data_IF_252505932358
#
_entry.id   IF_252505932358
#
_cell.length_a   1.000
_cell.length_b   1.000
_cell.length_c   1.000
_cell.angle_alpha   90.00
_cell.angle_beta   90.00
_cell.angle_gamma   90.00
#
_symmetry.space_group_name_H-M   'P 1'
#
loop_
_entity.id
_entity.type
_entity.pdbx_description
1 polymer ?
#
# COMPACT_ATOMS: atom_id res chain seq x y z
N UNK A 1 3.37 14.99 -23.03
CA UNK A 1 3.26 14.86 -21.60
C UNK A 1 3.98 13.90 -21.12
N UNK A 2 4.82 13.96 -20.16
CA UNK A 2 5.07 12.21 -19.87
C UNK A 2 4.07 11.61 -19.40
N UNK A 3 4.50 10.19 -19.97
CA UNK A 3 4.15 8.89 -19.46
C UNK A 3 4.30 9.02 -17.90
N UNK A 4 2.59 8.32 -16.87
CA UNK A 4 2.98 8.44 -16.15
C UNK A 4 3.41 6.97 -15.23
N UNK A 5 3.85 6.74 -14.07
CA UNK A 5 4.35 5.73 -13.72
C UNK A 5 4.02 5.28 -12.33
N UNK A 6 3.31 3.68 -12.89
CA UNK A 6 2.65 3.20 -11.59
C UNK A 6 3.68 2.07 -10.87
N UNK A 7 4.12 2.36 -9.93
CA UNK A 7 4.35 1.76 -8.68
C UNK A 7 3.66 0.57 -8.81
N UNK A 8 2.82 -0.63 -8.52
CA UNK A 8 2.23 -1.92 -8.46
C UNK A 8 2.86 -2.55 -7.06
N UNK A 9 2.65 -2.53 -5.67
CA UNK A 9 3.19 -3.53 -4.80
C UNK A 9 1.87 -4.85 -4.62
N UNK A 10 2.90 -6.15 -4.96
CA UNK A 10 1.46 -7.32 -4.40
C UNK A 10 2.61 -7.80 -3.60
N UNK A 11 2.44 -7.65 -2.32
CA UNK A 11 2.95 -8.97 -1.61
C UNK A 11 2.74 -10.18 -1.61
N UNK A 12 3.03 -11.56 -1.39
CA UNK A 12 3.08 -12.83 -1.48
C UNK A 12 3.17 -12.73 -3.27
N UNK A 13 3.07 -12.47 -4.11
CA UNK A 13 3.05 -12.29 -5.81
C UNK A 13 4.75 -13.14 -6.31
N UNK A 14 4.24 -14.56 -6.26
CA UNK A 14 5.87 -15.08 -7.54
C UNK A 14 5.46 -15.12 -8.41
N UNK A 15 6.85 -15.28 -9.22
CA UNK A 15 7.08 -14.95 -10.50
C UNK A 15 6.36 -16.35 -11.50
N UNK A 16 6.06 -17.73 -10.60
CA UNK A 16 5.58 -19.26 -10.78
C UNK A 16 3.67 -18.38 -11.05
N UNK A 17 3.49 -17.65 -9.90
CA UNK A 17 2.05 -17.31 -10.19
C UNK A 17 0.97 -16.58 -11.65
N UNK A 18 2.32 -15.82 -11.90
CA UNK A 18 1.68 -14.92 -13.78
C UNK A 18 1.83 -16.17 -14.58
N UNK A 19 1.86 -17.30 -14.25
CA UNK A 19 0.78 -18.50 -15.15
C UNK A 19 -0.12 -18.35 -15.11
N UNK A 20 -1.03 -18.17 -13.87
CA UNK A 20 -2.24 -17.87 -13.50
C UNK A 20 -2.70 -17.04 -13.67
N UNK A 21 -1.97 -15.80 -14.44
CA UNK A 21 -2.93 -14.22 -14.10
C UNK A 21 -2.81 -13.97 -15.60
N UNK A 22 -3.63 -14.03 -16.45
CA UNK A 22 -3.23 -13.62 -17.84
C UNK A 22 -3.03 -11.70 -18.35
N UNK A 23 -3.64 -11.09 -17.33
CA UNK A 23 -3.57 -10.02 -17.68
C UNK A 23 -2.11 -9.12 -16.97
N UNK A 24 -1.64 -9.62 -16.17
CA UNK A 24 -0.33 -9.27 -15.83
C UNK A 24 0.75 -9.83 -16.47
N UNK A 25 0.25 -11.23 -16.75
CA UNK A 25 1.51 -12.32 -17.81
C UNK A 25 1.50 -10.68 -19.23
N UNK A 26 0.42 -10.84 -20.02
CA UNK A 26 0.82 -10.01 -20.62
C UNK A 26 1.40 -8.44 -20.29
N UNK A 27 1.04 -7.56 -19.36
CA UNK A 27 1.70 -6.57 -18.66
C UNK A 27 2.85 -6.46 -18.95
N UNK A 28 3.59 -7.90 -18.54
CA UNK A 28 5.34 -8.27 -17.98
C UNK A 28 5.74 -8.59 -18.58
N UNK A 29 5.09 -9.24 -19.86
CA UNK A 29 5.58 -9.87 -21.40
C UNK A 29 6.72 -8.84 -21.69
N UNK A 30 6.29 -7.88 -22.18
CA UNK A 30 7.23 -6.93 -23.17
C UNK A 30 8.29 -5.94 -21.99
N UNK A 31 8.68 -6.34 -20.90
CA UNK A 31 9.56 -5.49 -19.86
C UNK A 31 10.85 -6.21 -19.11
N UNK A 32 11.58 -6.19 -18.69
CA UNK A 32 12.61 -6.65 -17.62
C UNK A 32 11.69 -7.37 -16.57
N UNK A 33 12.40 -8.79 -15.64
CA UNK A 33 12.01 -9.28 -14.83
C UNK A 33 13.21 -9.72 -14.09
N UNK A 34 13.29 -9.05 -12.62
CA UNK A 34 14.44 -9.50 -11.91
C UNK A 34 13.20 -10.37 -10.46
N UNK A 35 14.34 -10.89 -9.63
CA UNK A 35 13.92 -11.10 -8.52
C UNK A 35 14.29 -10.07 -7.29
N UNK A 36 13.00 -9.57 -6.50
CA UNK A 36 13.46 -8.70 -5.11
C UNK A 36 14.05 -9.58 -3.97
N UNK A 37 14.86 -9.01 -3.76
CA UNK A 37 15.98 -9.61 -2.33
C UNK A 37 15.15 -9.01 -1.54
N UNK A 38 14.60 -9.10 -0.34
CA UNK A 38 14.60 -7.99 0.12
C UNK A 38 15.56 -7.89 1.50
N UNK A 39 15.55 -7.38 2.24
CA UNK A 39 16.47 -6.50 3.62
C UNK A 39 15.78 -7.42 4.32
N UNK A 40 16.54 -7.60 5.32
CA UNK A 40 16.05 -8.16 6.78
C UNK A 40 15.96 -6.82 7.57
N UNK A 41 15.06 -6.68 8.46
CA UNK A 41 13.72 -7.59 8.25
C UNK A 41 12.83 -7.60 7.28
N UNK A 42 12.36 -8.88 7.13
CA UNK A 42 11.65 -9.14 5.50
C UNK A 42 9.90 -8.78 6.22
N UNK A 43 9.44 -7.94 6.62
CA UNK A 43 8.47 -7.84 7.61
C UNK A 43 7.51 -6.17 6.24
N UNK A 44 6.32 -5.89 6.36
CA UNK A 44 5.85 -4.99 5.34
C UNK A 44 6.54 -3.72 5.48
N UNK A 45 6.67 -3.08 6.01
CA UNK A 45 6.92 -1.85 7.21
C UNK A 45 8.39 -1.28 6.42
N UNK A 46 9.63 -2.14 6.61
CA UNK A 46 10.99 -1.90 6.76
C UNK A 46 10.82 -2.16 4.79
N UNK A 47 10.23 -3.26 4.52
CA UNK A 47 10.61 -3.47 2.95
C UNK A 47 9.97 -2.56 2.11
N UNK A 48 9.05 -1.63 2.43
CA UNK A 48 8.00 -0.80 1.80
C UNK A 48 8.98 1.07 1.39
N UNK A 49 9.66 0.66 3.19
CA UNK A 49 10.50 2.58 3.28
C UNK A 49 11.63 1.98 2.65
N UNK A 50 12.28 1.09 2.25
CA UNK A 50 12.94 0.70 1.25
C UNK A 50 13.33 1.08 -0.04
N UNK A 51 12.01 0.77 -0.54
CA UNK A 51 11.50 0.67 -1.56
C UNK A 51 11.14 2.29 -2.23
N UNK A 52 10.76 3.14 -0.93
CA UNK A 52 10.10 4.49 -1.06
C UNK A 52 11.58 5.49 -0.59
N UNK A 53 12.32 4.71 -0.42
CA UNK A 53 13.87 5.92 -0.01
C UNK A 53 14.62 5.62 -0.58
N UNK A 54 14.83 4.07 -1.03
CA UNK A 54 16.77 3.33 -1.61
C UNK A 54 17.39 3.20 -0.58
N UNK A 55 16.83 3.16 0.64
CA UNK A 55 17.86 3.00 1.64
C UNK A 55 17.24 1.70 2.69
N UNK A 56 18.19 1.41 3.54
CA UNK A 56 18.35 0.41 4.56
C UNK A 56 17.69 1.23 5.80
N UNK A 57 16.97 -0.04 6.85
CA UNK A 57 16.40 0.27 8.02
C UNK A 57 17.17 0.99 8.81
N UNK A 58 18.58 0.72 8.97
CA UNK A 58 20.06 1.57 9.63
C UNK A 58 19.59 3.09 9.39
N UNK A 59 19.14 3.66 8.04
CA UNK A 59 19.02 4.64 7.64
C UNK A 59 17.73 5.33 7.66
N UNK A 60 16.75 4.73 7.28
CA UNK A 60 15.46 5.27 7.40
C UNK A 60 14.90 4.83 8.61
N UNK A 61 15.25 4.17 9.45
CA UNK A 61 14.63 4.12 11.25
C UNK A 61 13.35 2.92 11.16
N UNK A 62 12.81 2.83 10.16
CA UNK A 62 11.99 1.77 10.17
C UNK A 62 12.20 0.59 10.10
N UNK A 63 12.48 -0.74 11.36
CA UNK A 63 13.03 -1.84 11.58
C UNK A 63 12.37 -2.58 12.12
N UNK A 64 10.44 -2.69 12.20
CA UNK A 64 9.40 -3.60 12.47
C UNK A 64 8.05 -3.12 11.99
N UNK A 65 7.40 -3.42 12.30
CA UNK A 65 5.52 -3.68 11.64
C UNK A 65 5.03 -3.06 13.19
N UNK A 66 6.35 -1.71 14.08
CA UNK A 66 6.06 -1.90 15.37
C UNK A 66 6.86 -1.42 16.02
N UNK A 67 7.04 -0.33 17.21
CA UNK A 67 7.90 0.60 17.70
C UNK A 67 7.76 0.39 19.19
N UNK A 68 8.89 0.26 19.74
CA UNK A 68 9.14 -0.05 21.16
C UNK A 68 9.18 1.84 21.61
N UNK A 69 9.28 2.13 22.06
CA UNK A 69 9.40 3.75 22.28
C UNK A 69 10.01 3.65 23.98
N UNK A 70 11.11 4.00 24.20
CA UNK A 70 11.82 3.89 25.20
C UNK A 70 12.31 5.16 25.92
N UNK A 71 11.20 5.53 25.59
CA UNK A 71 11.49 7.23 26.27
C UNK A 71 9.71 7.31 27.12
N UNK A 72 9.18 6.20 26.77
CA UNK A 72 7.80 6.07 27.17
C UNK A 72 7.37 4.57 27.81
N UNK A 73 8.08 3.43 27.67
CA UNK A 73 8.39 2.14 27.88
C UNK A 73 6.88 1.73 27.41
N UNK A 74 6.75 1.99 25.76
CA UNK A 74 5.46 1.50 25.34
C UNK A 74 5.87 0.87 23.82
N UNK A 75 5.02 0.02 23.83
CA UNK A 75 4.87 -0.56 22.27
C UNK A 75 3.60 -0.22 21.46
N UNK A 76 4.25 0.35 20.56
CA UNK A 76 3.02 1.35 19.27
C UNK A 76 2.98 -0.10 18.43
N UNK A 77 2.04 -0.44 17.97
CA UNK A 77 1.66 -1.41 16.94
C UNK A 77 0.93 -0.64 15.92
N UNK A 78 1.48 -0.71 14.68
CA UNK A 78 0.46 -0.28 13.60
C UNK A 78 -0.37 0.99 13.37
N UNK A 79 1.21 1.62 14.28
CA UNK A 79 0.97 3.44 13.35
C UNK A 79 1.03 3.80 11.88
N UNK A 80 -0.10 4.63 11.40
CA UNK A 80 -0.02 5.17 10.72
C UNK A 80 0.68 6.49 9.72
N UNK A 81 1.14 7.01 11.27
CA UNK A 81 1.87 8.26 10.37
C UNK A 81 3.49 8.20 9.92
N UNK A 82 3.23 8.86 8.32
CA UNK A 82 4.76 8.77 7.94
C UNK A 82 6.10 9.62 8.49
N UNK A 83 6.08 10.36 9.59
CA UNK A 83 7.07 10.86 10.37
C UNK A 83 7.79 9.53 11.02
N UNK A 84 7.51 8.47 10.86
CA UNK A 84 8.39 7.38 11.39
C UNK A 84 9.63 6.87 10.50
N UNK A 85 8.98 7.68 8.79
CA UNK A 85 10.22 7.05 8.16
C UNK A 85 11.31 8.47 8.17
N UNK A 86 12.41 8.47 8.73
CA UNK A 86 13.30 9.35 9.27
C UNK A 86 13.99 9.95 7.66
N UNK A 87 13.65 9.26 6.70
CA UNK A 87 14.52 9.82 5.22
C UNK A 87 13.30 10.19 4.37
N UNK A 88 13.80 11.30 3.13
CA UNK A 88 12.79 11.45 2.29
C UNK A 88 12.33 10.41 1.27
N UNK A 89 11.28 10.56 1.15
CA UNK A 89 10.71 9.44 0.33
C UNK A 89 10.54 9.80 -1.23
N UNK A 90 10.12 9.02 -2.03
CA UNK A 90 10.07 9.01 -3.45
C UNK A 90 9.94 10.98 -4.09
N UNK A 91 8.28 10.93 -3.48
CA UNK A 91 7.73 12.03 -3.87
C UNK A 91 8.09 13.00 -3.23
N UNK A 92 8.82 13.09 -2.20
CA UNK A 92 9.74 14.43 -1.37
C UNK A 92 10.82 14.84 -2.84
N UNK A 93 11.45 13.18 -3.22
CA UNK A 93 12.48 13.50 -4.35
C UNK A 93 11.77 14.51 -5.73
N UNK A 94 10.92 13.82 -6.34
CA UNK A 94 9.99 14.32 -7.33
C UNK A 94 9.60 15.45 -7.10
N UNK A 95 8.90 16.01 -6.00
CA UNK A 95 8.67 17.41 -6.10
C UNK A 95 10.19 18.51 -5.67
N UNK A 96 11.04 18.33 -5.12
CA UNK A 96 11.91 18.77 -5.07
C UNK A 96 12.76 18.88 -6.97
N UNK A 97 12.73 18.00 -7.64
CA UNK A 97 13.07 18.15 -8.95
C UNK A 97 12.26 18.73 -9.52
N UNK A 98 11.17 18.63 -9.29
CA UNK A 98 10.38 19.81 -10.47
C UNK A 98 8.64 19.76 -9.69
N UNK A 99 8.33 21.13 -8.96
CA UNK A 99 7.18 20.92 -8.35
C UNK A 99 5.64 20.52 -8.88
N UNK A 100 5.79 20.95 -10.98
CA UNK A 100 4.74 19.89 -11.29
C UNK A 100 4.45 18.48 -11.07
N UNK A 101 5.96 17.87 -10.95
CA UNK A 101 5.54 16.19 -10.28
C UNK A 101 4.72 16.06 -9.29
N UNK A 102 2.86 15.23 -9.52
CA UNK A 102 2.41 15.22 -8.90
C UNK A 102 2.44 13.54 -8.56
N UNK A 103 2.19 12.94 -7.31
CA UNK A 103 1.98 11.67 -6.79
C UNK A 103 0.75 11.62 -6.02
N UNK A 104 0.37 9.98 -6.65
CA UNK A 104 -0.58 9.61 -5.82
C UNK A 104 0.02 8.13 -4.93
N UNK A 105 -0.43 8.20 -3.53
CA UNK A 105 -0.28 6.64 -2.85
C UNK A 105 -2.04 6.09 -2.24
N UNK A 106 -1.57 5.10 -2.73
CA UNK A 106 -2.82 3.93 -2.25
C UNK A 106 -2.64 2.99 -1.43
N UNK A 107 -2.85 2.88 -0.13
CA UNK A 107 -3.00 1.38 0.61
C UNK A 107 -1.67 1.39 1.17
N UNK A 108 -0.78 2.15 0.85
CA UNK A 108 1.03 1.64 1.52
C UNK A 108 1.06 1.96 2.58
N UNK A 109 1.50 0.98 4.21
CA UNK A 109 1.89 1.75 5.52
C UNK A 109 2.55 2.59 5.51
N UNK A 110 2.63 3.73 6.76
CA UNK A 110 3.11 4.83 7.15
C UNK A 110 2.54 6.04 6.11
N UNK A 111 1.68 6.00 5.02
CA UNK A 111 1.25 7.45 4.14
C UNK A 111 0.80 8.20 5.13
N UNK A 112 0.19 8.03 6.67
CA UNK A 112 -0.62 9.03 6.89
C UNK A 112 -0.03 10.37 7.22
N UNK A 113 -0.03 11.68 6.00
CA UNK A 113 0.59 13.14 6.37
C UNK A 113 1.95 12.78 5.67
N UNK A 114 2.15 11.89 4.59
CA UNK A 114 3.25 11.77 4.13
C UNK A 114 3.11 13.02 2.73
N UNK A 115 3.96 12.84 2.15
CA UNK A 115 4.11 14.20 1.17
C UNK A 115 3.74 14.28 -0.23
N UNK A 116 3.40 13.43 -0.52
CA UNK A 116 2.17 12.50 -1.61
C UNK A 116 0.91 13.72 -2.11
N UNK A 117 0.72 14.16 -3.27
CA UNK A 117 -0.18 14.96 -3.27
C UNK A 117 -1.75 14.37 -3.18
N UNK A 118 -1.99 13.29 -3.42
CA UNK A 118 -2.78 12.59 -3.24
C UNK A 118 -2.55 10.86 -2.56
N UNK A 119 -3.45 10.98 -1.39
CA UNK A 119 -3.23 9.60 -0.65
C UNK A 119 -4.94 9.13 -0.40
N UNK A 120 -4.58 7.93 0.02
CA UNK A 120 -5.89 6.95 0.40
C UNK A 120 -5.02 5.99 1.29
N UNK A 121 -5.31 5.83 2.42
CA UNK A 121 -5.03 4.56 3.71
C UNK A 121 -6.11 4.54 4.44
N UNK A 122 -6.47 2.81 5.10
CA UNK A 122 -7.14 2.65 6.20
C UNK A 122 -7.02 3.50 7.29
N UNK A 123 -7.69 4.60 7.93
CA UNK A 123 -8.51 4.61 9.17
C UNK A 123 -9.46 5.07 9.79
N UNK A 124 -9.61 4.09 10.52
CA UNK A 124 -10.74 3.86 11.26
C UNK A 124 -10.78 4.80 11.91
N UNK A 125 -12.28 5.22 12.32
CA UNK A 125 -12.44 6.44 13.47
C UNK A 125 -13.25 5.72 14.36
N UNK A 126 -12.50 5.53 15.46
CA UNK A 126 -12.61 5.35 17.01
C UNK A 126 -13.48 6.08 17.69
N UNK A 127 -14.81 6.00 17.87
CA UNK A 127 -16.40 6.74 18.46
C UNK A 127 -15.86 6.73 19.98
N UNK A 128 -16.57 7.77 20.90
CA UNK A 128 -16.90 7.69 22.11
C UNK A 128 -17.43 6.44 22.89
N UNK A 129 -18.15 6.27 22.35
CA UNK A 129 -18.93 4.91 22.45
C UNK A 129 -18.33 3.86 22.37
N UNK A 130 -17.16 3.74 21.77
CA UNK A 130 -16.19 2.82 21.49
C UNK A 130 -16.96 1.70 20.07
N UNK A 131 -17.90 2.25 19.52
CA UNK A 131 -17.51 1.41 17.99
C UNK A 131 -16.46 2.26 17.06
N UNK A 132 -16.37 1.63 15.89
CA UNK A 132 -15.58 1.99 14.99
C UNK A 132 -15.96 2.55 13.21
N UNK A 133 -15.98 3.46 13.16
CA UNK A 133 -16.67 4.43 11.58
C UNK A 133 -15.05 3.55 10.74
N UNK A 134 -16.04 2.61 9.83
CA UNK A 134 -15.29 2.34 8.56
C UNK A 134 -14.79 3.50 7.61
N UNK A 135 -13.24 4.12 8.09
CA UNK A 135 -13.09 5.24 7.17
C UNK A 135 -11.78 5.27 6.44
N UNK A 136 -11.33 5.91 5.50
CA UNK A 136 -9.73 5.76 4.86
C UNK A 136 -9.64 7.28 5.48
N UNK A 137 -8.16 7.46 5.63
CA UNK A 137 -7.79 8.75 5.85
C UNK A 137 -7.05 9.22 4.19
N UNK A 138 -7.95 10.65 3.75
CA UNK A 138 -7.55 10.77 2.48
C UNK A 138 -6.68 12.08 2.32
N UNK A 139 -5.54 12.25 1.71
CA UNK A 139 -5.42 13.80 0.90
C UNK A 139 -5.61 13.81 -0.58
N UNK A 140 -6.75 14.96 -0.94
CA UNK A 140 -7.39 16.50 -0.04
C UNK A 140 -8.36 15.27 0.43
N UNK A 141 -8.97 15.53 1.65
CA UNK A 141 -9.69 15.40 2.76
C UNK A 141 -10.95 14.53 2.41
N UNK A 142 -11.26 15.18 1.86
CA UNK A 142 -12.96 15.49 1.07
C UNK A 142 -12.98 14.26 -0.07
N UNK A 143 -11.87 13.87 -0.48
CA UNK A 143 -11.50 12.72 -1.40
C UNK A 143 -12.04 11.28 -0.84
N UNK A 144 -12.24 11.00 0.22
CA UNK A 144 -12.76 9.76 0.50
C UNK A 144 -14.68 9.64 0.58
N UNK A 145 -15.23 11.17 0.94
CA UNK A 145 -16.59 10.87 0.73
C UNK A 145 -16.99 10.78 -0.60
N UNK A 146 -16.08 11.48 -1.95
CA UNK A 146 -16.42 11.11 -3.13
C UNK A 146 -15.92 9.48 -3.60
N UNK A 147 -15.02 9.01 -3.28
CA UNK A 147 -15.02 7.46 -3.11
C UNK A 147 -15.78 6.41 -2.52
N UNK A 148 -16.27 6.95 -1.50
CA UNK A 148 -17.43 6.18 -0.23
C UNK A 148 -18.82 6.65 -1.47
N UNK A 149 -18.90 7.96 -1.48
CA UNK A 149 -20.54 7.56 -2.40
C UNK A 149 -20.36 7.24 -4.19
N UNK A 150 -19.13 7.38 -4.57
CA UNK A 150 -18.91 6.33 -5.72
C UNK A 150 -18.74 4.76 -6.22
N UNK A 151 -18.17 4.50 -4.81
CA UNK A 151 -18.06 3.01 -5.00
C UNK A 151 -18.52 1.84 -3.79
N UNK A 152 -18.96 2.67 -3.10
CA UNK A 152 -19.23 2.18 -1.18
C UNK A 152 -18.25 2.27 -0.63
N UNK A 153 -18.64 2.23 0.87
CA UNK A 153 -17.42 2.09 1.76
C UNK A 153 -16.29 1.40 1.38
N UNK A 154 -15.07 1.59 1.72
CA UNK A 154 -14.09 0.67 2.09
C UNK A 154 -14.15 -0.69 3.03
N UNK A 155 -13.96 -1.69 2.21
CA UNK A 155 -14.38 -2.95 2.78
C UNK A 155 -13.25 -3.21 4.40
N UNK A 156 -13.20 -2.38 5.25
CA UNK A 156 -12.06 -2.36 6.01
C UNK A 156 -11.93 -3.84 6.44
N UNK A 157 -13.31 -4.73 7.56
CA UNK A 157 -12.91 -6.06 7.25
C UNK A 157 -11.78 -6.85 6.60
N UNK A 158 -12.23 -6.67 5.42
CA UNK A 158 -11.65 -7.63 4.32
C UNK A 158 -10.06 -6.97 4.27
N UNK A 159 -9.49 -5.85 4.63
CA UNK A 159 -8.44 -5.92 4.28
C UNK A 159 -7.26 -6.28 5.02
N UNK A 160 -7.50 -7.12 6.59
CA UNK A 160 -6.74 -7.51 7.58
C UNK A 160 -7.45 -8.12 7.87
N UNK A 161 -6.24 -9.27 8.69
CA UNK A 161 -7.06 -10.61 10.04
C UNK A 161 -7.61 -11.28 9.20
N UNK A 162 -8.49 -12.34 9.92
CA UNK A 162 -8.88 -13.44 9.87
C UNK A 162 -9.82 -13.48 8.38
N UNK A 163 -10.68 -12.39 8.28
CA UNK A 163 -11.84 -12.11 7.42
C UNK A 163 -11.03 -11.17 6.08
N UNK A 164 -9.85 -11.45 6.17
CA UNK A 164 -9.22 -10.58 4.69
C UNK A 164 -9.49 -11.59 3.92
N UNK A 165 -10.10 -10.44 2.43
CA UNK A 165 -10.24 -11.12 1.54
C UNK A 165 -10.33 -10.37 -0.02
N UNK A 166 -10.19 -10.77 -1.30
CA UNK A 166 -10.33 -9.93 -2.52
C UNK A 166 -10.97 -8.60 -2.16
N UNK A 167 -12.09 -8.49 -1.27
CA UNK A 167 -13.11 -7.68 -1.85
C UNK A 167 -12.70 -6.56 -1.01
N UNK A 168 -11.42 -6.29 -0.31
CA UNK A 168 -10.58 -4.76 0.21
C UNK A 168 -9.00 -4.43 -1.33
N UNK A 169 -8.70 -5.66 -1.71
CA UNK A 169 -8.43 -5.38 -2.74
C UNK A 169 -8.35 -4.68 -4.44
N UNK A 170 -10.16 -5.42 -4.62
CA UNK A 170 -10.74 -4.73 -5.52
C UNK A 170 -10.90 -3.43 -5.65
N UNK A 171 -11.80 -2.97 -4.14
CA UNK A 171 -11.93 -1.88 -3.63
C UNK A 171 -10.79 -0.59 -4.20
N UNK A 172 -9.83 -1.16 -3.42
CA UNK A 172 -8.43 -0.41 -3.33
C UNK A 172 -8.29 -0.24 -5.21
N UNK A 173 -8.19 -1.07 -6.20
CA UNK A 173 -8.15 -1.05 -7.33
C UNK A 173 -8.58 -0.18 -8.23
N UNK A 174 -10.21 -0.21 -7.69
CA UNK A 174 -11.30 0.53 -8.14
C UNK A 174 -10.90 2.10 -7.90
N UNK A 175 -10.40 1.88 -6.70
CA UNK A 175 -10.60 3.35 -5.86
C UNK A 175 -9.16 4.29 -6.52
N UNK A 176 -8.44 3.30 -7.06
CA UNK A 176 -6.73 3.72 -7.66
C UNK A 176 -7.14 4.11 -9.03
N UNK A 177 -8.09 3.31 -10.09
CA UNK A 177 -8.49 3.29 -11.04
C UNK A 177 -9.50 4.58 -11.37
N UNK A 178 -9.96 5.36 -10.39
CA UNK A 178 -10.71 6.37 -10.34
C UNK A 178 -9.38 7.32 -9.84
N UNK A 179 -8.69 7.73 -9.05
CA UNK A 179 -8.25 8.88 -9.21
C UNK A 179 -6.87 8.19 -10.36
N UNK A 180 -6.88 7.61 -10.72
CA UNK A 180 -5.67 8.09 -12.34
C UNK A 180 -6.47 8.82 -13.20
N UNK A 181 -8.07 8.27 -13.13
CA UNK A 181 -8.61 9.28 -14.48
C UNK A 181 -8.66 10.60 -14.04
N UNK A 182 -9.27 10.74 -12.76
CA UNK A 182 -9.48 12.55 -11.96
C UNK A 182 -8.13 12.50 -11.98
N UNK A 183 -7.33 12.60 -11.33
CA UNK A 183 -5.97 13.35 -11.21
C UNK A 183 -4.46 12.94 -12.10
N UNK A 184 -4.26 12.01 -12.60
CA UNK A 184 -3.13 11.64 -13.54
C UNK A 184 -2.05 11.65 -13.36
N UNK A 185 -1.70 11.70 -11.80
CA UNK A 185 -0.66 11.93 -11.21
C UNK A 185 1.00 11.36 -12.30
N UNK A 186 1.95 11.99 -12.08
CA UNK A 186 2.99 11.68 -12.57
C UNK A 186 3.62 9.99 -12.24
N UNK A 187 3.59 9.94 -10.88
CA UNK A 187 4.12 8.67 -10.36
C UNK A 187 2.54 8.35 -9.27
N UNK A 188 2.71 7.05 -9.57
CA UNK A 188 1.21 6.64 -8.23
C UNK A 188 1.72 5.32 -7.85
N UNK A 189 1.59 5.27 -6.59
CA UNK A 189 2.31 4.04 -6.04
C UNK A 189 0.89 3.00 -5.19
N UNK A 190 0.70 2.20 -5.02
CA UNK A 190 -0.32 1.03 -5.47
C UNK A 190 -0.39 -0.17 -4.36
N UNK A 191 -0.91 -0.40 -3.24
CA UNK A 191 -0.53 -1.58 -2.88
C UNK A 191 -1.95 -2.47 -2.89
N UNK A 192 -1.34 -3.97 -2.75
CA UNK A 192 -2.78 -4.28 -3.37
C UNK A 192 -2.10 -6.17 -2.21
N UNK A 193 -2.76 -6.08 -1.07
CA UNK A 193 -2.35 -7.40 0.09
C UNK A 193 -2.90 -8.66 -0.13
N UNK A 194 -3.86 -8.49 -0.87
CA UNK A 194 -5.27 -9.81 -0.75
C UNK A 194 -3.77 -11.28 -1.19
N UNK A 195 -2.68 -11.60 -1.90
CA UNK A 195 -1.67 -12.81 -1.73
C UNK A 195 -1.16 -12.97 -0.75
N UNK A 196 -0.54 -11.92 0.01
CA UNK A 196 -0.38 -12.07 1.35
C UNK A 196 -0.56 -12.64 1.96
N UNK A 197 -2.22 -12.27 2.23
CA UNK A 197 -3.12 -12.82 3.70
C UNK A 197 -3.60 -14.17 3.46
N UNK A 198 -3.97 -14.90 1.84
CA UNK A 198 -4.41 -15.89 1.43
C UNK A 198 -2.56 -16.78 2.18
N UNK A 199 -1.68 -16.55 1.25
CA UNK A 199 -0.38 -17.07 2.04
C UNK A 199 -0.40 -17.03 3.07
N UNK A 200 -0.25 -16.29 3.81
CA UNK A 200 0.06 -16.15 5.53
C UNK A 200 -0.78 -17.39 6.00
N UNK A 201 -2.06 -17.22 6.00
CA UNK A 201 -3.59 -17.97 6.57
C UNK A 201 -3.15 -19.22 6.44
N UNK A 202 -2.84 -20.13 5.39
CA UNK A 202 -2.99 -20.99 4.87
C UNK A 202 -1.57 -21.88 3.93
N UNK A 203 -1.09 -21.20 3.95
CA UNK A 203 0.32 -21.76 3.10
C UNK A 203 0.14 -21.28 1.66
N UNK A 204 1.55 -21.07 1.48
CA UNK A 204 1.89 -20.45 0.15
C UNK A 204 1.80 -21.57 -1.24
N UNK A 205 1.33 -22.82 -0.89
CA UNK A 205 0.89 -23.62 -2.00
C UNK A 205 -0.37 -24.23 -1.74
N UNK A 206 -0.86 -23.63 -0.64
CA UNK A 206 -2.86 -24.26 -0.41
C UNK A 206 -3.40 -24.33 -1.56
N UNK A 207 -4.51 -24.84 -1.68
CA UNK A 207 -5.91 -24.59 -2.62
C UNK A 207 -6.31 -22.96 -2.80
N UNK A 208 -6.54 -22.59 -1.09
CA UNK A 208 -6.94 -21.36 -1.20
C UNK A 208 -6.14 -20.28 -1.39
N UNK A 209 -4.64 -20.57 -1.39
CA UNK A 209 -3.66 -19.63 -1.91
C UNK A 209 -3.42 -19.52 -3.62
N UNK A 210 -4.07 -20.48 -3.88
CA UNK A 210 -3.80 -20.99 -5.24
C UNK A 210 -4.90 -20.44 -6.15
N UNK A 211 -6.17 -20.04 -5.70
CA UNK A 211 -7.29 -19.37 -5.80
C UNK A 211 -7.39 -17.66 -5.87
N UNK A 212 -6.47 -17.29 -4.72
CA UNK A 212 -6.18 -16.05 -4.45
C UNK A 212 -5.47 -15.27 -6.02
N UNK A 213 -4.30 -16.58 -6.31
CA UNK A 213 -3.91 -15.54 -7.37
C UNK A 213 -4.79 -15.56 -8.87
N UNK A 214 -6.20 -16.33 -9.03
CA UNK A 214 -6.90 -16.23 -9.89
C UNK A 214 -7.96 -15.19 -10.07
N UNK A 215 -8.20 -14.78 -8.39
CA UNK A 215 -8.61 -12.99 -8.13
C UNK A 215 -8.56 -11.98 -8.65
#
# INVERSE_FOLDING_TARGET
MPQPLVLLSVPGLRSSDLAAMPNLSRLVAGGDRATLVPSFPCVTWPVQANMLTGLLPREHGVVANGFYWRDRHEVEMWTAWNDKIQQPQIWDLLHRRDPAITSAVWFPMLSKGCGADYVCMPAPIHNPDGSESLWCYTKPTELYGTLRDTLGHFPLMNFWGPMANIQSTAWIADSAAWAMRSYQPSFFYIYLPHLDYAAQRTGPDSPPAQKAVQE
#
